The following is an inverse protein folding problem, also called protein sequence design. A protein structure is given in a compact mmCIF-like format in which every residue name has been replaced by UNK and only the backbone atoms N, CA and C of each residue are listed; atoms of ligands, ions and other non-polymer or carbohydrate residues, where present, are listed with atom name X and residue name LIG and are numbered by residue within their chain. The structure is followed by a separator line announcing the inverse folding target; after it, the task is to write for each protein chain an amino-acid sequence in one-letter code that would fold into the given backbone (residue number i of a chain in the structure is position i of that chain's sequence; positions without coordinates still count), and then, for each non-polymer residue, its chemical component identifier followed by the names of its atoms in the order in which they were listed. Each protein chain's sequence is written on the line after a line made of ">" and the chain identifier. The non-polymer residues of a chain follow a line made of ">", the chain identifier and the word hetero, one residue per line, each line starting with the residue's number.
data_IF_860094023146
#
_entry.id   IF_860094023146
#
_cell.length_a   1.000
_cell.length_b   1.000
_cell.length_c   1.000
_cell.angle_alpha   90.00
_cell.angle_beta   90.00
_cell.angle_gamma   90.00
#
_symmetry.space_group_name_H-M   'P 1'
#
loop_
_entity.id
_entity.type
_entity.pdbx_description
1 polymer ?
#
# COMPACT_ATOMS: atom_id res chain seq x y z
N UNK A 1 -0.98 21.15 -37.67
CA UNK A 1 -1.01 20.04 -37.96
C UNK A 1 0.09 19.51 -36.80
N UNK A 2 1.41 19.89 -37.20
CA UNK A 2 2.56 19.24 -36.15
C UNK A 2 2.56 19.95 -34.75
N UNK A 3 2.10 20.88 -34.64
CA UNK A 3 2.08 21.02 -33.63
C UNK A 3 0.63 20.54 -31.91
N UNK A 4 -0.20 20.26 -33.11
CA UNK A 4 -1.09 19.61 -32.48
C UNK A 4 -0.59 18.44 -32.08
N UNK A 5 -0.08 17.77 -33.10
CA UNK A 5 0.70 15.98 -32.95
C UNK A 5 1.47 16.03 -31.37
N UNK A 6 2.88 17.69 -31.82
CA UNK A 6 3.31 17.52 -30.12
C UNK A 6 2.65 17.49 -29.33
N UNK A 7 1.80 18.37 -28.96
CA UNK A 7 0.65 18.75 -27.71
C UNK A 7 0.15 16.81 -27.43
N UNK A 8 -0.11 16.97 -27.98
CA UNK A 8 -1.22 15.36 -28.37
C UNK A 8 0.05 14.47 -27.98
N UNK A 9 1.17 14.33 -27.97
CA UNK A 9 2.23 13.66 -28.00
C UNK A 9 3.17 13.72 -25.78
N UNK A 10 2.99 15.16 -26.01
CA UNK A 10 3.42 15.54 -24.64
C UNK A 10 2.60 15.28 -23.29
N UNK A 11 0.99 15.48 -23.93
CA UNK A 11 -0.05 14.99 -22.83
C UNK A 11 -0.13 13.60 -22.83
N UNK A 12 0.21 12.66 -23.95
CA UNK A 12 0.22 11.38 -23.62
C UNK A 12 1.45 10.60 -22.63
N UNK A 13 2.62 11.53 -22.91
CA UNK A 13 3.19 11.15 -22.13
C UNK A 13 3.51 11.84 -20.80
N UNK A 14 2.55 12.93 -20.32
CA UNK A 14 2.29 13.24 -18.72
C UNK A 14 1.38 12.30 -18.38
N UNK A 15 0.41 11.51 -18.84
CA UNK A 15 -0.69 10.61 -18.36
C UNK A 15 0.08 9.11 -18.51
N UNK A 16 1.33 8.68 -19.31
CA UNK A 16 1.37 7.67 -18.96
C UNK A 16 2.73 7.70 -18.05
N UNK A 17 2.95 8.63 -17.04
CA UNK A 17 3.66 8.24 -15.75
C UNK A 17 2.96 7.92 -14.96
N UNK A 18 1.79 7.50 -14.84
CA UNK A 18 0.60 7.09 -13.50
C UNK A 18 0.61 5.57 -13.87
N UNK A 19 1.19 4.99 -14.70
CA UNK A 19 0.95 3.37 -14.67
C UNK A 19 1.82 2.83 -13.51
N UNK A 20 3.00 3.60 -13.34
CA UNK A 20 3.69 2.85 -12.61
C UNK A 20 3.67 2.87 -10.76
N UNK A 21 2.76 4.03 -10.26
CA UNK A 21 1.89 4.01 -9.02
C UNK A 21 0.98 2.85 -8.72
N UNK A 22 0.33 2.29 -9.55
CA UNK A 22 0.18 1.32 -9.48
C UNK A 22 0.64 -0.16 -8.94
N UNK A 23 1.68 -0.51 -9.26
CA UNK A 23 2.74 -0.99 -9.21
C UNK A 23 3.23 -1.21 -7.49
N UNK A 24 2.33 -0.68 -6.62
CA UNK A 24 2.68 -1.54 -5.23
C UNK A 24 1.48 -2.24 -4.87
N UNK A 25 1.82 -3.66 -4.62
CA UNK A 25 0.76 -4.92 -4.35
C UNK A 25 1.05 -5.23 -2.72
N UNK A 26 -0.09 -4.98 -2.46
CA UNK A 26 -0.81 -5.81 -1.07
C UNK A 26 -1.03 -6.78 -0.99
N UNK A 27 -0.89 -7.97 -0.09
CA UNK A 27 -1.88 -9.32 -0.31
C UNK A 27 -2.16 -9.22 1.23
N UNK A 28 -3.47 -9.58 1.31
CA UNK A 28 -4.32 -9.73 2.36
C UNK A 28 -3.89 -10.83 3.27
N UNK A 29 -3.44 -11.86 2.77
CA UNK A 29 -2.49 -12.78 3.57
C UNK A 29 -0.92 -12.59 4.36
N UNK A 30 -0.44 -11.49 3.53
CA UNK A 30 0.75 -10.45 4.75
C UNK A 30 0.89 -9.11 4.37
N UNK A 31 -0.46 -8.74 5.64
CA UNK A 31 -1.28 -7.09 6.12
C UNK A 31 0.36 -6.34 6.40
N UNK A 32 2.14 -7.51 6.79
CA UNK A 32 2.76 -6.33 7.21
C UNK A 32 3.94 -5.79 6.34
N UNK A 33 3.64 -6.54 5.13
CA UNK A 33 4.47 -6.33 3.62
C UNK A 33 3.84 -5.54 2.55
N UNK A 34 4.58 -5.13 1.77
CA UNK A 34 4.20 -4.51 0.76
C UNK A 34 5.08 -4.69 -0.78
N UNK A 35 4.93 -4.64 -1.86
CA UNK A 35 5.71 -5.43 -2.90
C UNK A 35 5.70 -4.29 -3.82
N UNK A 36 7.05 -4.33 -4.12
CA UNK A 36 7.80 -2.43 -5.20
C UNK A 36 8.77 -3.26 -6.26
N UNK A 37 8.10 -2.24 -6.93
CA UNK A 37 9.32 -2.81 -8.27
C UNK A 37 11.08 -2.35 -7.96
N UNK A 38 11.65 -3.31 -7.88
CA UNK A 38 13.54 -2.63 -8.34
C UNK A 38 13.75 -1.67 -8.94
N UNK A 39 13.71 -2.63 -10.35
CA UNK A 39 14.12 -1.74 -11.81
C UNK A 39 13.19 -1.34 -12.52
N UNK A 40 13.11 -0.66 -13.29
CA UNK A 40 12.09 -0.11 -14.26
C UNK A 40 11.56 -1.46 -14.97
N UNK A 41 10.43 -1.30 -15.03
CA UNK A 41 9.45 -2.65 -15.45
C UNK A 41 9.32 -2.42 -17.05
N UNK A 42 9.94 -2.84 -17.93
CA UNK A 42 9.29 -3.12 -18.97
C UNK A 42 8.12 -3.59 -19.90
N UNK A 43 7.37 -4.55 -18.62
CA UNK A 43 6.33 -4.89 -19.60
C UNK A 43 5.69 -5.53 -17.60
N UNK A 44 4.31 -5.65 -17.51
CA UNK A 44 3.54 -6.30 -16.36
C UNK A 44 4.08 -7.55 -15.60
N UNK A 45 4.03 -8.13 -16.86
CA UNK A 45 4.96 -9.93 -16.81
C UNK A 45 5.87 -10.09 -16.22
N UNK A 46 7.10 -9.45 -16.29
CA UNK A 46 8.00 -8.81 -16.01
C UNK A 46 8.74 -8.22 -14.56
N UNK A 47 7.71 -7.92 -14.01
CA UNK A 47 8.25 -6.99 -13.07
C UNK A 47 8.71 -7.63 -11.72
N UNK A 48 9.82 -7.45 -12.10
CA UNK A 48 10.79 -8.34 -10.48
C UNK A 48 10.00 -7.08 -8.74
N UNK A 49 9.59 -7.76 -8.41
CA UNK A 49 9.11 -6.91 -7.03
C UNK A 49 10.10 -7.90 -5.91
N UNK A 50 10.25 -6.55 -4.86
CA UNK A 50 10.61 -7.12 -3.37
C UNK A 50 9.53 -7.00 -2.23
N UNK A 51 9.44 -7.55 -1.52
CA UNK A 51 8.52 -7.77 0.26
C UNK A 51 9.48 -6.34 0.28
N UNK A 52 8.93 -5.63 1.14
CA UNK A 52 9.36 -4.60 2.36
C UNK A 52 8.18 -4.48 3.31
N UNK A 53 8.65 -4.11 4.82
CA UNK A 53 8.11 -4.00 5.85
C UNK A 53 6.88 -2.80 5.27
N UNK A 54 5.75 -2.74 5.74
CA UNK A 54 4.88 -2.01 5.68
C UNK A 54 5.28 -0.15 6.18
N UNK A 55 6.05 -0.52 7.53
CA UNK A 55 6.59 0.72 8.05
C UNK A 55 7.46 1.48 6.94
N UNK A 56 8.43 0.48 6.08
CA UNK A 56 9.20 1.13 4.97
C UNK A 56 8.36 1.88 3.98
N UNK A 57 6.92 1.50 3.79
CA UNK A 57 5.67 2.47 3.13
C UNK A 57 5.94 3.59 3.49
N UNK A 58 5.82 4.80 2.70
CA UNK A 58 5.96 5.82 2.53
C UNK A 58 6.67 6.04 4.34
N UNK A 59 7.92 5.81 4.39
CA UNK A 59 8.71 6.46 5.53
C UNK A 59 8.58 8.04 5.95
N UNK A 60 8.95 8.76 5.11
CA UNK A 60 9.04 10.20 5.10
C UNK A 60 7.91 11.39 4.83
N UNK A 61 6.65 10.67 5.10
CA UNK A 61 5.34 11.06 4.64
C UNK A 61 5.18 12.08 3.46
N UNK A 62 5.98 11.35 2.29
CA UNK A 62 6.36 12.22 0.85
C UNK A 62 6.94 13.63 0.74
N UNK A 63 7.80 13.70 2.00
CA UNK A 63 8.25 14.72 2.33
C UNK A 63 9.94 14.94 1.46
N UNK A 64 10.34 15.87 1.73
CA UNK A 64 12.26 15.60 0.90
C UNK A 64 12.67 14.57 1.49
N UNK A 65 13.42 13.67 1.19
CA UNK A 65 14.04 12.76 1.25
C UNK A 65 15.48 12.90 1.73
N UNK A 66 15.71 12.40 2.76
CA UNK A 66 17.25 13.21 2.93
C UNK A 66 18.80 12.43 1.43
N UNK A 67 19.71 13.40 1.93
CA UNK A 67 20.52 13.46 1.08
C UNK A 67 21.23 12.09 0.34
N UNK A 68 21.35 11.56 1.82
CA UNK A 68 21.64 10.19 2.04
C UNK A 68 21.09 9.14 1.83
N UNK A 69 19.91 9.00 1.46
CA UNK A 69 18.50 8.37 1.70
C UNK A 69 18.85 7.39 0.12
N UNK A 70 18.77 6.03 0.93
CA UNK A 70 19.37 4.99 -0.42
C UNK A 70 17.87 4.52 -0.89
N UNK A 71 17.11 4.73 -1.86
CA UNK A 71 15.75 4.56 -2.41
C UNK A 71 15.81 2.94 -2.05
N UNK A 72 14.60 2.40 -1.65
CA UNK A 72 14.33 1.30 -1.26
C UNK A 72 13.97 0.39 -2.24
N UNK A 73 12.99 1.32 -3.30
CA UNK A 73 12.23 0.56 -4.47
C UNK A 73 12.70 1.58 -5.07
N UNK A 74 12.17 1.32 -6.79
CA UNK A 74 12.55 1.68 -8.53
C UNK A 74 12.18 3.77 -8.25
N UNK A 75 12.77 4.69 -8.06
CA UNK A 75 12.53 5.50 -8.40
C UNK A 75 11.30 6.13 -6.95
N UNK A 76 11.72 5.83 -5.83
CA UNK A 76 10.58 6.11 -4.79
C UNK A 76 9.81 6.47 -5.15
N UNK A 77 9.16 4.96 -5.65
CA UNK A 77 7.71 4.95 -5.86
C UNK A 77 7.02 4.64 -4.16
N UNK A 78 7.51 3.64 -3.55
CA UNK A 78 7.29 3.59 -2.01
C UNK A 78 7.06 5.12 -1.02
N UNK A 79 7.73 6.21 -1.81
CA UNK A 79 7.32 7.82 -1.29
C UNK A 79 6.90 8.39 -1.72
N UNK A 80 6.04 8.10 -2.93
CA UNK A 80 4.97 8.51 -3.96
C UNK A 80 3.42 8.92 -3.03
N UNK A 81 3.04 9.99 -3.23
CA UNK A 81 1.46 10.44 -2.83
C UNK A 81 0.67 9.07 -2.90
N UNK A 82 0.55 8.55 -4.14
CA UNK A 82 0.11 7.07 -3.77
C UNK A 82 -0.07 6.31 -2.75
N UNK A 83 1.25 5.91 -2.51
CA UNK A 83 2.13 4.25 -1.75
C UNK A 83 1.37 5.77 -0.03
N UNK A 84 1.56 6.63 -0.03
CA UNK A 84 1.26 7.22 1.65
C UNK A 84 -0.38 7.42 1.56
N UNK A 85 -1.04 7.50 0.67
CA UNK A 85 -2.67 7.34 0.78
C UNK A 85 -2.86 5.87 0.70
N UNK A 86 -2.06 5.12 0.27
CA UNK A 86 -2.46 3.70 0.47
C UNK A 86 -1.78 2.78 1.89
N UNK A 87 -0.74 3.53 2.53
CA UNK A 87 -0.51 3.51 3.73
C UNK A 87 -1.25 3.54 4.62
N UNK A 88 -2.02 4.91 4.76
CA UNK A 88 -2.91 4.99 5.41
C UNK A 88 -4.33 4.48 5.30
N UNK A 89 -4.91 3.94 4.15
CA UNK A 89 -5.81 2.67 3.85
C UNK A 89 -5.79 1.73 4.80
N UNK A 90 -4.62 1.09 4.74
CA UNK A 90 -4.12 0.03 5.32
C UNK A 90 -4.20 0.22 6.85
N UNK A 91 -3.75 0.73 7.31
CA UNK A 91 -3.50 1.08 9.04
C UNK A 91 -4.93 1.73 9.33
N UNK A 92 -5.81 2.04 8.28
CA UNK A 92 -7.37 2.11 8.75
C UNK A 92 -7.69 0.98 8.72
N UNK A 93 -7.90 -0.02 7.51
CA UNK A 93 -8.19 -1.47 8.19
C UNK A 93 -7.67 -2.36 8.90
N UNK A 94 -6.51 -2.22 9.23
CA UNK A 94 -5.69 -3.13 10.29
C UNK A 94 -6.78 -2.66 12.00
N UNK A 95 -7.27 -1.33 12.08
CA UNK A 95 -7.64 -0.91 13.12
C UNK A 95 -9.16 -1.11 13.26
N UNK A 96 -9.76 -1.44 12.26
CA UNK A 96 -11.60 -1.61 11.69
C UNK A 96 -10.92 -3.30 12.63
N UNK A 97 -10.04 -3.99 11.61
CA UNK A 97 -10.15 -5.67 12.06
C UNK A 97 -10.09 -5.63 13.12
N UNK A 98 -9.15 -5.15 14.03
CA UNK A 98 -9.00 -5.23 15.47
C UNK A 98 -10.28 -5.05 15.97
N UNK A 99 -10.97 -4.02 16.07
CA UNK A 99 -12.11 -3.95 16.61
C UNK A 99 -13.15 -4.96 16.92
N UNK A 100 -13.04 -5.29 15.26
CA UNK A 100 -14.08 -6.33 14.93
C UNK A 100 -13.63 -7.39 15.80
N UNK A 101 -12.47 -8.11 15.89
CA UNK A 101 -11.79 -9.45 16.40
C UNK A 101 -12.24 -8.90 18.27
N UNK A 102 -12.18 -7.78 18.64
CA UNK A 102 -12.17 -7.80 20.12
C UNK A 102 -13.88 -7.24 20.48
N UNK A 103 -14.62 -7.05 19.62
CA UNK A 103 -16.07 -6.93 19.90
C UNK A 103 -16.64 -8.83 19.31
N UNK A 104 -15.89 -9.38 19.11
CA UNK A 104 -16.57 -10.84 18.20
C UNK A 104 -16.27 -11.99 19.69
N UNK A 105 -14.55 -11.78 20.37
CA UNK A 105 -14.38 -12.02 21.50
C UNK A 105 -14.94 -11.92 22.68
N UNK A 106 -15.89 -10.49 23.00
CA UNK A 106 -15.87 -9.71 24.16
C UNK A 106 -17.91 -10.50 24.08
N UNK A 107 -18.46 -10.88 22.72
CA UNK A 107 -19.40 -11.62 22.32
C UNK A 107 -19.19 -12.84 22.89
N UNK A 108 -18.31 -13.78 22.42
CA UNK A 108 -18.21 -15.07 22.77
C UNK A 108 -17.94 -15.02 24.21
N UNK A 109 -17.30 -14.37 24.72
CA UNK A 109 -17.32 -14.47 26.42
C UNK A 109 -18.37 -14.07 26.89
N UNK A 110 -19.14 -13.07 26.58
CA UNK A 110 -20.86 -13.00 27.32
C UNK A 110 -21.73 -14.02 26.68
N UNK A 111 -21.51 -14.67 25.96
CA UNK A 111 -22.27 -15.99 25.54
C UNK A 111 -22.13 -17.04 26.55
N UNK A 112 -20.72 -17.08 26.80
CA UNK A 112 -20.20 -18.03 27.75
C UNK A 112 -20.78 -17.98 29.41
N UNK A 113 -20.68 -16.89 29.39
CA UNK A 113 -21.11 -16.44 31.07
C UNK A 113 -22.64 -16.71 30.74
N UNK A 114 -23.59 -16.64 29.92
CA UNK A 114 -24.94 -16.61 29.99
C UNK A 114 -24.93 -18.27 30.08
N UNK A 115 -24.45 -18.81 29.59
CA UNK A 115 -24.81 -20.89 29.21
C UNK A 115 -24.25 -20.94 30.85
N UNK A 116 -23.10 -20.70 31.36
CA UNK A 116 -22.69 -21.27 32.86
C UNK A 116 -23.93 -21.14 33.92
N UNK A 117 -24.42 -20.11 33.90
CA UNK A 117 -25.87 -19.63 34.83
C UNK A 117 -26.73 -20.56 34.54
N UNK A 118 -27.10 -20.96 33.35
CA UNK A 118 -28.23 -21.32 32.96
C UNK A 118 -27.75 -23.36 33.77
N UNK A 119 -27.04 -23.54 34.30
CA UNK A 119 -26.50 -25.10 34.64
C UNK A 119 -26.51 -25.01 36.15
N UNK A 120 -27.01 -24.05 36.77
CA UNK A 120 -26.81 -24.00 38.45
C UNK A 120 -28.41 -23.88 38.95
#
# INVERSE_FOLDING_TARGET
>A
KLCVAVVLMLVGVALAGDMMRKSIVFDKATPEVFYCPIDKPTSFEKMYVRSRPLTKLCEFDGKRLPEDYKSDCYNDVDESEYACKEKKRIMMRKVSEEETEEQELAMAEATQMANNNNNV
#
